data_IF_450416951563
#
_entry.id   IF_450416951563
#
_cell.length_a   1.000
_cell.length_b   1.000
_cell.length_c   1.000
_cell.angle_alpha   90.00
_cell.angle_beta   90.00
_cell.angle_gamma   90.00
#
_symmetry.space_group_name_H-M   'P 1'
#
loop_
_entity.id
_entity.type
_entity.pdbx_description
1 polymer ?
#
# COMPACT_ATOMS: atom_id res chain seq x y z
N UNK A 1 -15.27 -46.15 -27.54
CA UNK A 1 -15.83 -44.46 -27.47
C UNK A 1 -15.53 -44.47 -25.37
N UNK A 2 -14.58 -44.05 -25.01
CA UNK A 2 -14.48 -43.65 -23.56
C UNK A 2 -15.59 -42.51 -23.27
N UNK A 3 -16.45 -43.00 -22.32
CA UNK A 3 -17.47 -42.14 -22.09
C UNK A 3 -16.78 -40.94 -21.16
N UNK A 4 -16.55 -39.68 -21.32
CA UNK A 4 -16.05 -38.94 -20.55
C UNK A 4 -17.06 -38.51 -19.40
N UNK A 5 -16.61 -38.96 -17.83
CA UNK A 5 -17.59 -38.06 -17.03
C UNK A 5 -17.53 -36.81 -16.78
N UNK A 6 -18.93 -36.10 -17.54
CA UNK A 6 -18.88 -34.94 -16.72
C UNK A 6 -18.89 -34.91 -15.28
N UNK A 7 -18.47 -32.95 -14.61
CA UNK A 7 -18.30 -33.21 -13.64
C UNK A 7 -19.71 -32.48 -13.08
N UNK A 8 -20.21 -33.19 -12.36
CA UNK A 8 -21.40 -32.94 -11.71
C UNK A 8 -21.65 -31.56 -10.99
N UNK A 9 -23.00 -30.88 -11.17
CA UNK A 9 -23.13 -29.77 -10.35
C UNK A 9 -23.07 -29.35 -9.19
N UNK A 10 -22.82 -30.35 -8.24
CA UNK A 10 -22.97 -30.33 -6.95
C UNK A 10 -21.36 -30.19 -6.72
N UNK A 11 -20.53 -31.00 -7.69
CA UNK A 11 -19.00 -30.54 -7.34
C UNK A 11 -18.38 -29.63 -7.54
N UNK A 12 -18.98 -28.56 -8.66
CA UNK A 12 -18.70 -27.13 -8.69
C UNK A 12 -19.06 -26.29 -7.47
N UNK A 13 -20.19 -26.69 -6.87
CA UNK A 13 -20.62 -25.68 -6.39
C UNK A 13 -20.12 -25.78 -4.83
N UNK A 14 -19.71 -26.96 -4.28
CA UNK A 14 -19.11 -27.25 -3.21
C UNK A 14 -17.68 -26.12 -3.07
N UNK A 15 -16.81 -26.02 -4.59
CA UNK A 15 -15.91 -25.59 -4.54
C UNK A 15 -16.16 -23.84 -4.47
N UNK A 16 -17.08 -23.98 -5.55
CA UNK A 16 -17.41 -22.29 -5.47
C UNK A 16 -17.58 -21.75 -3.92
N UNK A 17 -18.30 -22.31 -3.31
CA UNK A 17 -18.76 -22.15 -2.08
C UNK A 17 -17.71 -22.07 -0.79
N UNK A 18 -16.18 -22.95 -1.00
CA UNK A 18 -15.09 -23.03 -0.08
C UNK A 18 -14.30 -21.69 -0.36
N UNK A 19 -14.13 -21.48 -2.11
CA UNK A 19 -13.27 -20.46 -2.42
C UNK A 19 -13.73 -19.13 -1.73
N UNK A 20 -15.40 -19.13 -1.94
CA UNK A 20 -15.53 -17.62 -1.44
C UNK A 20 -15.51 -17.42 0.06
N UNK A 21 -15.72 -18.34 0.66
CA UNK A 21 -15.50 -18.53 2.16
C UNK A 21 -13.80 -18.54 2.60
N UNK A 22 -12.77 -18.63 1.62
CA UNK A 22 -11.49 -18.24 1.91
C UNK A 22 -11.10 -16.65 1.19
N UNK A 23 -12.12 -16.13 0.50
CA UNK A 23 -11.60 -15.07 -0.49
C UNK A 23 -12.43 -13.80 0.73
N UNK A 24 -13.07 -14.32 1.61
CA UNK A 24 -14.01 -13.42 2.50
C UNK A 24 -12.86 -13.31 3.59
N UNK A 25 -11.96 -14.21 3.94
CA UNK A 25 -11.23 -14.02 5.10
C UNK A 25 -9.96 -13.10 4.65
N UNK A 26 -9.56 -13.34 3.07
CA UNK A 26 -8.36 -12.80 2.36
C UNK A 26 -8.44 -11.13 2.14
N UNK A 27 -9.27 -10.89 1.44
CA UNK A 27 -9.89 -9.71 1.31
C UNK A 27 -9.67 -8.06 1.98
N UNK A 28 -10.18 -8.76 3.27
CA UNK A 28 -9.99 -7.71 4.02
C UNK A 28 -8.79 -7.64 4.77
N UNK A 29 -7.74 -8.76 4.94
CA UNK A 29 -6.80 -8.72 5.55
C UNK A 29 -5.48 -7.69 4.06
N UNK A 30 -5.72 -8.33 3.10
CA UNK A 30 -5.01 -7.89 1.47
C UNK A 30 -5.16 -6.30 2.00
N UNK A 31 -6.54 -5.77 1.95
CA UNK A 31 -7.03 -4.20 2.31
C UNK A 31 -6.03 -4.05 3.06
N UNK A 32 -6.09 -4.20 4.43
CA UNK A 32 -5.15 -3.84 5.58
C UNK A 32 -3.54 -3.74 5.20
N UNK A 33 -3.08 -5.07 4.88
CA UNK A 33 -1.79 -5.49 4.80
C UNK A 33 -1.02 -4.20 3.21
N UNK A 34 -1.93 -3.05 2.12
CA UNK A 34 -1.69 -2.36 1.43
C UNK A 34 -1.87 -1.01 2.17
N UNK A 35 -2.79 -0.95 3.00
CA UNK A 35 -2.63 0.52 3.87
C UNK A 35 -1.15 0.78 4.60
N UNK A 36 -1.41 -0.66 5.49
CA UNK A 36 0.17 -0.51 5.87
C UNK A 36 1.51 -0.31 4.74
N UNK A 37 1.38 -1.05 3.83
CA UNK A 37 2.79 -0.89 3.31
C UNK A 37 2.66 0.76 2.58
N UNK A 38 1.46 1.07 2.25
CA UNK A 38 1.49 2.71 2.00
C UNK A 38 1.95 3.88 3.29
N UNK A 39 1.84 3.22 4.38
CA UNK A 39 1.86 3.97 5.43
C UNK A 39 3.99 3.91 6.07
N UNK A 40 4.64 2.61 5.68
CA UNK A 40 6.07 2.19 5.60
C UNK A 40 6.83 2.87 4.47
N UNK A 41 6.21 2.95 3.52
CA UNK A 41 6.65 3.85 2.44
C UNK A 41 6.42 5.10 2.98
N UNK A 42 5.59 5.61 3.11
CA UNK A 42 5.64 7.88 3.83
C UNK A 42 6.62 7.66 4.76
N UNK A 43 6.29 6.93 5.60
CA UNK A 43 7.51 6.84 6.93
C UNK A 43 8.79 7.09 6.30
N UNK A 44 9.71 5.80 5.40
CA UNK A 44 10.62 5.93 5.11
C UNK A 44 10.96 7.33 4.38
N UNK A 45 10.42 7.95 3.32
CA UNK A 45 10.40 8.69 2.48
C UNK A 45 10.30 9.89 4.09
N UNK A 46 9.86 10.12 4.76
CA UNK A 46 9.77 11.16 5.87
C UNK A 46 10.52 10.86 6.54
N UNK A 47 11.16 9.86 6.81
CA UNK A 47 12.97 9.50 7.38
C UNK A 47 13.83 10.31 6.40
N UNK A 48 14.14 9.83 5.24
CA UNK A 48 14.50 10.51 3.99
C UNK A 48 15.02 12.07 4.49
N UNK A 49 13.77 12.69 3.98
CA UNK A 49 13.72 14.36 4.20
C UNK A 49 14.55 14.71 5.55
N UNK A 50 14.04 13.54 6.82
CA UNK A 50 14.13 14.29 8.06
C UNK A 50 16.17 13.80 7.90
N UNK A 51 16.12 13.08 7.96
CA UNK A 51 18.21 12.65 8.04
C UNK A 51 19.07 13.69 6.94
N UNK A 52 18.51 14.09 5.41
CA UNK A 52 18.99 15.14 4.53
C UNK A 52 18.70 16.70 5.58
N UNK A 53 17.80 16.81 6.23
CA UNK A 53 17.74 18.07 7.28
C UNK A 53 18.88 18.22 8.18
N UNK A 54 19.02 16.90 8.96
CA UNK A 54 19.69 16.42 10.06
C UNK A 54 21.19 16.69 9.15
N UNK A 55 21.64 16.22 7.98
CA UNK A 55 22.95 16.09 7.00
C UNK A 55 23.59 17.79 6.74
N UNK A 56 21.93 18.64 6.60
CA UNK A 56 22.23 20.15 6.05
C UNK A 56 22.58 20.56 6.89
N UNK A 57 22.09 20.55 8.94
CA UNK A 57 22.02 21.35 9.87
C UNK A 57 23.78 21.13 10.35
N UNK A 58 24.12 19.63 10.06
CA UNK A 58 25.20 19.74 10.71
C UNK A 58 26.17 20.64 9.57
N UNK A 59 26.12 20.20 8.37
CA UNK A 59 27.24 21.50 7.46
C UNK A 59 27.15 22.84 7.31
N UNK A 60 25.66 22.83 8.05
CA UNK A 60 25.37 24.63 7.69
C UNK A 60 25.25 25.25 9.02
N UNK A 61 26.21 24.94 10.58
CA UNK A 61 26.19 25.27 11.27
C UNK A 61 24.72 25.42 12.00
N UNK A 62 24.09 24.58 12.16
CA UNK A 62 22.45 24.83 12.92
C UNK A 62 21.50 25.78 12.37
N UNK A 63 21.82 26.25 10.84
CA UNK A 63 20.94 26.63 10.35
C UNK A 63 19.86 26.17 9.57
N UNK A 64 18.66 26.19 9.31
CA UNK A 64 17.69 25.80 9.02
C UNK A 64 17.76 26.00 7.57
N UNK A 65 17.49 25.45 6.40
CA UNK A 65 17.18 25.71 5.40
C UNK A 65 16.45 26.65 5.23
N UNK A 66 16.58 27.74 4.10
CA UNK A 66 15.92 28.76 3.38
C UNK A 66 14.32 28.27 3.25
N UNK A 67 13.45 28.52 3.42
CA UNK A 67 11.79 28.34 3.36
C UNK A 67 11.65 29.59 2.46
N UNK A 68 12.01 30.14 1.50
CA UNK A 68 11.54 30.93 0.92
C UNK A 68 10.19 30.72 -0.05
N UNK A 69 9.32 30.39 0.52
CA UNK A 69 8.01 30.05 -0.34
C UNK A 69 7.69 30.61 -1.24
N UNK A 70 7.25 29.64 -2.39
CA UNK A 70 7.20 30.25 -3.32
C UNK A 70 5.20 30.57 -3.69
N UNK A 71 4.63 31.52 -2.91
CA UNK A 71 3.33 31.74 -3.07
C UNK A 71 2.87 32.22 -4.21
N UNK A 72 3.18 31.13 -5.25
CA UNK A 72 2.24 31.32 -6.61
C UNK A 72 1.20 31.43 -6.07
N UNK A 73 0.16 32.66 -6.17
CA UNK A 73 -0.89 33.25 -6.33
C UNK A 73 -1.98 31.94 -6.84
N UNK A 74 -2.44 31.02 -6.29
CA UNK A 74 -4.14 30.46 -6.31
C UNK A 74 -5.25 31.02 -6.19
N UNK A 75 -5.53 31.93 -6.46
CA UNK A 75 -6.99 32.34 -7.39
C UNK A 75 -7.60 30.74 -7.13
N UNK A 76 -8.46 30.35 -6.41
CA UNK A 76 -9.08 29.13 -6.64
C UNK A 76 -9.84 28.36 -5.90
#
# INVERSE_FOLDING_TARGET
MKRRKGFTLIELLVVLAVIALLMAILLPALGRARSHARDVVCKANLKGVGLGISMYLEDHGHTMPDLHTYTVNTNG
#
